data_IF_731630816188
#
_entry.id   IF_731630816188
#
_cell.length_a   1.000
_cell.length_b   1.000
_cell.length_c   1.000
_cell.angle_alpha   90.00
_cell.angle_beta   90.00
_cell.angle_gamma   90.00
#
_symmetry.space_group_name_H-M   'P 1'
#
loop_
_entity.id
_entity.type
_entity.pdbx_description
1 polymer ?
#
# COMPACT_ATOMS: atom_id res chain seq x y z
N UNK A 1 47.27 -5.97 15.80
CA UNK A 1 46.66 -5.46 15.17
C UNK A 1 45.76 -5.27 13.48
N UNK A 2 46.24 -6.73 13.20
CA UNK A 2 44.74 -6.98 12.29
C UNK A 2 43.44 -7.00 12.38
N UNK A 3 42.86 -7.32 13.59
CA UNK A 3 41.96 -7.04 14.02
C UNK A 3 41.20 -5.92 14.56
N UNK A 4 41.78 -4.75 14.80
CA UNK A 4 41.01 -3.49 14.73
C UNK A 4 40.58 -3.00 13.53
N UNK A 5 41.83 -3.26 12.37
CA UNK A 5 41.43 -2.83 10.85
C UNK A 5 40.26 -3.11 10.71
N UNK A 6 40.06 -5.02 10.49
CA UNK A 6 38.72 -5.35 10.21
C UNK A 6 37.03 -4.80 11.04
N UNK A 7 37.26 -4.86 12.15
CA UNK A 7 36.02 -4.01 13.50
C UNK A 7 35.78 -2.52 12.55
N UNK A 8 37.04 -1.55 12.06
CA UNK A 8 36.19 -0.19 11.76
C UNK A 8 35.76 -0.63 10.34
N UNK A 9 36.56 -1.20 9.25
CA UNK A 9 36.41 -1.44 7.87
C UNK A 9 34.84 -2.39 8.04
N UNK A 10 34.48 -3.25 8.97
CA UNK A 10 33.49 -3.75 8.95
C UNK A 10 31.94 -2.99 9.84
N UNK A 11 32.23 -1.83 9.97
CA UNK A 11 31.45 -1.11 10.31
C UNK A 11 31.15 0.58 9.48
N UNK A 12 31.93 1.03 8.90
CA UNK A 12 31.40 1.63 7.86
C UNK A 12 31.13 0.98 6.49
N UNK A 13 31.19 -0.56 5.84
CA UNK A 13 30.45 -0.79 5.40
C UNK A 13 29.15 -0.75 5.10
N UNK A 14 28.43 -1.54 6.48
CA UNK A 14 26.96 -1.28 6.77
C UNK A 14 26.48 -0.23 6.72
N UNK A 15 27.07 1.20 7.06
CA UNK A 15 26.72 2.59 6.69
C UNK A 15 26.36 2.56 5.27
N UNK A 16 27.62 2.33 4.32
CA UNK A 16 27.13 2.70 3.36
C UNK A 16 26.99 1.42 2.73
N UNK A 17 26.11 0.46 2.65
CA UNK A 17 25.39 -0.24 1.90
C UNK A 17 23.76 0.15 2.38
N UNK A 18 23.59 0.54 3.88
CA UNK A 18 22.15 1.14 3.97
C UNK A 18 21.66 2.39 3.14
N UNK A 19 23.06 3.23 3.44
CA UNK A 19 22.65 4.61 2.57
C UNK A 19 22.73 4.30 1.39
N UNK A 20 23.46 3.30 0.44
CA UNK A 20 23.15 3.36 -1.32
C UNK A 20 22.12 1.97 -1.37
N UNK A 21 21.70 0.94 -0.35
CA UNK A 21 20.20 0.38 -0.64
C UNK A 21 18.89 1.94 -0.54
N UNK A 22 19.20 2.81 0.37
CA UNK A 22 18.45 3.71 0.65
C UNK A 22 18.09 4.86 -0.63
N UNK A 23 19.22 4.88 -1.42
CA UNK A 23 19.59 5.75 -2.46
C UNK A 23 18.82 4.77 -3.74
N UNK A 24 18.98 3.50 -3.70
CA UNK A 24 18.30 2.95 -4.81
C UNK A 24 17.03 2.81 -4.79
N UNK A 25 16.37 2.42 -3.63
CA UNK A 25 15.25 2.56 -3.58
C UNK A 25 14.66 4.04 -4.02
N UNK A 26 15.33 5.02 -3.36
CA UNK A 26 14.59 6.57 -3.96
C UNK A 26 14.42 6.73 -5.35
N UNK A 27 15.92 6.36 -5.84
CA UNK A 27 16.15 6.78 -7.52
C UNK A 27 15.21 5.44 -8.46
N UNK A 28 15.11 4.19 -7.75
CA UNK A 28 14.23 3.42 -8.55
C UNK A 28 13.11 3.67 -8.68
N UNK A 29 12.52 3.90 -7.88
CA UNK A 29 10.80 4.91 -7.13
C UNK A 29 10.41 6.22 -8.26
N UNK A 30 11.54 6.44 -8.75
CA UNK A 30 11.43 7.40 -9.82
C UNK A 30 11.67 6.89 -10.55
N UNK A 31 12.67 6.50 -11.47
CA UNK A 31 11.58 5.45 -12.71
C UNK A 31 10.49 4.66 -13.08
N UNK A 32 10.39 3.75 -11.44
CA UNK A 32 9.27 2.89 -12.23
C UNK A 32 7.82 3.86 -11.90
N UNK A 33 8.06 5.05 -11.06
CA UNK A 33 7.09 6.12 -10.92
C UNK A 33 6.46 6.95 -12.57
N UNK A 34 7.69 6.91 -13.11
CA UNK A 34 7.20 7.09 -15.03
C UNK A 34 6.92 6.18 -15.70
N UNK A 35 7.06 5.10 -15.29
CA UNK A 35 6.77 3.80 -16.00
C UNK A 35 5.18 3.23 -15.84
N UNK A 36 5.04 3.03 -14.65
CA UNK A 36 3.72 3.21 -14.18
C UNK A 36 2.78 4.07 -14.51
N UNK A 37 3.35 5.33 -15.18
CA UNK A 37 2.30 6.84 -15.60
C UNK A 37 2.27 6.57 -17.06
N UNK A 38 3.16 5.51 -17.65
CA UNK A 38 3.01 5.88 -19.33
C UNK A 38 2.16 4.18 -19.50
N UNK A 39 2.12 3.27 -19.00
CA UNK A 39 1.49 2.16 -18.75
C UNK A 39 -0.06 1.90 -18.38
N UNK A 40 -0.51 0.92 -19.45
CA UNK A 40 -2.37 1.05 -19.56
C UNK A 40 -2.51 -0.21 -18.31
N UNK A 41 -2.09 -0.19 -16.57
CA UNK A 41 -1.75 -1.35 -16.50
C UNK A 41 -2.89 -1.33 -14.93
N UNK A 42 -3.69 -2.11 -15.08
CA UNK A 42 -4.57 -2.47 -13.64
C UNK A 42 -3.35 -1.83 -11.97
N UNK A 43 -4.51 -0.53 -11.61
CA UNK A 43 -3.68 -0.30 -10.10
C UNK A 43 -4.73 -0.99 -9.39
N UNK A 44 -3.86 -1.71 -8.64
CA UNK A 44 -4.34 -2.39 -7.13
C UNK A 44 -3.56 -1.84 -6.02
N UNK A 45 -4.86 -0.93 -5.71
CA UNK A 45 -4.55 -0.26 -4.12
C UNK A 45 -5.00 -1.27 -3.24
N UNK A 46 -4.25 -1.82 -2.18
CA UNK A 46 -4.85 -2.67 -0.78
C UNK A 46 -4.99 -1.54 0.21
N UNK A 47 -6.04 -1.85 0.49
CA UNK A 47 -6.91 -1.00 1.76
C UNK A 47 -6.45 -1.44 3.21
N UNK A 48 -6.25 -0.23 3.76
CA UNK A 48 -4.99 -0.57 4.89
C UNK A 48 -6.68 -1.20 6.10
N UNK A 49 -5.88 -2.75 6.37
CA UNK A 49 -6.66 -3.11 7.75
C UNK A 49 -7.99 -2.82 8.09
N UNK A 50 -9.21 -3.71 7.71
CA UNK A 50 -9.92 -3.02 7.83
C UNK A 50 -10.65 -1.81 8.75
N UNK A 51 -10.19 -0.53 7.92
CA UNK A 51 -10.35 1.31 8.31
C UNK A 51 -11.68 0.97 7.08
N UNK A 52 -11.61 0.70 6.34
CA UNK A 52 -12.77 1.25 5.39
C UNK A 52 -13.61 0.00 5.59
N UNK A 53 -14.82 0.48 6.24
CA UNK A 53 -16.39 -0.52 6.22
C UNK A 53 -17.03 -1.11 5.23
N UNK A 54 -16.84 -2.13 5.01
CA UNK A 54 -18.18 -2.19 3.81
C UNK A 54 -19.41 -2.15 4.34
N UNK A 55 -20.51 -0.77 4.31
CA UNK A 55 -21.57 -0.81 4.80
C UNK A 55 -22.38 -0.64 3.50
N UNK A 56 -23.88 -1.14 4.04
CA UNK A 56 -24.85 -1.55 2.81
C UNK A 56 -26.31 -0.78 3.64
N UNK A 57 -26.48 0.77 3.33
CA UNK A 57 -27.98 1.06 3.81
C UNK A 57 -27.79 1.83 5.00
N UNK A 58 -26.40 1.90 5.31
CA UNK A 58 -25.69 1.95 6.57
C UNK A 58 -25.69 1.40 7.74
N UNK A 59 -25.31 0.07 7.49
CA UNK A 59 -25.64 -1.28 8.29
C UNK A 59 -24.38 -2.00 7.74
N UNK A 60 -23.14 -1.92 8.83
CA UNK A 60 -22.19 -2.77 8.55
C UNK A 60 -21.93 -4.22 8.22
N UNK A 61 -21.98 -4.44 7.27
CA UNK A 61 -21.64 -5.83 6.79
C UNK A 61 -20.75 -6.80 6.69
N UNK A 62 -19.53 -5.73 6.34
CA UNK A 62 -18.42 -6.25 6.47
C UNK A 62 -17.11 -5.22 6.51
N UNK A 63 -15.87 -5.22 5.36
CA UNK A 63 -14.66 -4.48 5.34
C UNK A 63 -14.59 -4.70 4.23
N UNK A 64 -14.04 -3.70 3.09
CA UNK A 64 -13.05 -3.30 1.93
C UNK A 64 -12.39 -3.54 2.09
N UNK A 65 -11.22 -4.98 1.45
CA UNK A 65 -9.83 -5.43 1.14
C UNK A 65 -9.14 -4.62 0.05
N UNK A 66 -9.29 -4.67 -0.88
CA UNK A 66 -8.66 -4.11 -2.24
C UNK A 66 -9.62 -3.00 -3.06
N UNK A 67 -8.84 -2.33 -3.83
CA UNK A 67 -9.60 -1.43 -4.69
C UNK A 67 -8.50 -1.76 -6.23
N UNK A 68 -8.80 -2.18 -7.02
CA UNK A 68 -8.86 -2.64 -8.17
C UNK A 68 -8.93 -1.49 -9.53
N UNK A 69 -8.29 -0.79 -10.04
CA UNK A 69 -8.57 0.39 -10.88
C UNK A 69 -8.09 -0.07 -12.13
N UNK A 70 -9.18 -0.64 -13.56
CA UNK A 70 -8.93 -0.62 -14.54
C UNK A 70 -9.06 0.28 -15.56
N UNK A 71 -8.18 0.64 -15.98
CA UNK A 71 -7.69 1.47 -17.41
C UNK A 71 -7.11 1.19 -18.36
N UNK A 72 -7.69 1.76 -19.24
CA UNK A 72 -7.47 1.56 -20.43
C UNK A 72 -5.98 2.33 -21.28
N UNK A 73 -6.31 3.56 -20.86
CA UNK A 73 -5.04 4.88 -21.01
C UNK A 73 -5.03 5.45 -19.43
N UNK A 74 -4.03 5.95 -18.81
CA UNK A 74 -3.60 6.85 -17.75
C UNK A 74 -4.44 7.84 -17.38
N UNK A 75 -5.65 8.08 -18.51
CA UNK A 75 -6.60 9.06 -17.91
C UNK A 75 -7.85 8.79 -17.99
N UNK A 76 -8.39 7.48 -18.28
CA UNK A 76 -9.79 6.78 -18.08
C UNK A 76 -9.90 5.42 -17.56
N UNK A 77 -10.66 5.73 -16.60
CA UNK A 77 -11.00 4.63 -15.77
C UNK A 77 -12.15 4.05 -16.40
N UNK A 78 -12.12 2.99 -16.36
CA UNK A 78 -13.30 1.81 -17.15
C UNK A 78 -14.05 1.46 -16.47
N UNK A 79 -13.38 0.17 -15.71
CA UNK A 79 -13.70 -0.38 -14.99
C UNK A 79 -13.00 -0.48 -13.10
N UNK A 80 -13.76 -0.66 -12.20
CA UNK A 80 -13.67 -1.26 -11.14
C UNK A 80 -13.78 -1.92 -9.90
N UNK A 81 -13.08 -2.54 -9.81
CA UNK A 81 -13.38 -4.10 -8.55
C UNK A 81 -12.91 -3.68 -7.46
N UNK A 82 -13.92 -3.83 -6.63
CA UNK A 82 -13.62 -3.95 -5.46
C UNK A 82 -13.72 -5.39 -4.68
N UNK A 83 -13.03 -5.83 -3.56
CA UNK A 83 -12.96 -6.64 -2.78
C UNK A 83 -13.50 -6.30 -1.71
N UNK A 84 -14.66 -6.98 -1.30
CA UNK A 84 -15.29 -6.74 0.13
C UNK A 84 -14.76 -8.62 0.98
N UNK A 85 -14.81 -8.61 2.60
CA UNK A 85 -15.01 -9.70 3.30
C UNK A 85 -15.73 -9.32 3.99
N UNK A 86 -17.22 -10.31 4.32
CA UNK A 86 -18.39 -10.15 4.84
C UNK A 86 -18.28 -10.62 6.09
N UNK A 87 -18.69 -10.52 7.04
CA UNK A 87 -18.49 -10.35 8.66
C UNK A 87 -18.99 -11.50 9.20
N UNK A 88 -20.70 -12.46 8.56
CA UNK A 88 -21.31 -13.32 9.09
C UNK A 88 -21.32 -14.18 7.33
N UNK A 89 -21.37 -15.54 7.51
CA UNK A 89 -22.01 -16.06 6.76
C UNK A 89 -22.73 -16.27 6.60
N UNK A 90 -23.44 -15.83 5.14
CA UNK A 90 -24.89 -15.66 5.28
C UNK A 90 -25.43 -14.54 4.83
N UNK A 91 -24.80 -13.23 5.32
CA UNK A 91 -25.37 -11.66 4.72
C UNK A 91 -25.77 -11.43 2.96
N UNK A 92 -24.71 -12.76 2.41
CA UNK A 92 -24.56 -12.19 1.05
C UNK A 92 -26.11 -12.91 0.39
N UNK A 93 -26.89 -13.49 1.10
CA UNK A 93 -28.58 -14.08 0.97
C UNK A 93 -29.16 -12.42 0.64
N UNK A 94 -28.91 -11.55 1.65
CA UNK A 94 -29.53 -10.42 1.65
C UNK A 94 -29.28 -9.49 0.15
N UNK A 95 -28.08 -9.51 -0.22
CA UNK A 95 -27.32 -8.88 -1.31
C UNK A 95 -27.32 -9.45 -2.92
N UNK A 96 -28.13 -10.33 -3.03
CA UNK A 96 -28.55 -11.29 -4.58
C UNK A 96 -29.63 -10.37 -5.16
N UNK A 97 -30.54 -9.72 -4.49
CA UNK A 97 -31.37 -9.49 -5.04
C UNK A 97 -31.44 -7.79 -5.23
N UNK A 98 -29.80 -7.46 -4.85
CA UNK A 98 -29.69 -5.67 -4.34
C UNK A 98 -28.73 -5.66 -5.79
N UNK A 99 -29.30 -3.92 -6.08
CA UNK A 99 -28.59 -3.20 -6.95
C UNK A 99 -27.62 -2.51 -6.37
N UNK A 100 -26.39 -3.01 -6.08
CA UNK A 100 -25.51 -1.58 -5.34
C UNK A 100 -25.17 -0.60 -5.93
N UNK A 101 -25.55 0.74 -5.46
CA UNK A 101 -24.82 1.94 -5.82
C UNK A 101 -23.88 2.98 -5.00
N UNK A 102 -22.87 3.26 -5.40
CA UNK A 102 -22.30 4.38 -4.52
C UNK A 102 -22.07 5.64 -5.26
N UNK A 103 -22.66 6.69 -4.36
CA UNK A 103 -22.62 7.81 -4.54
C UNK A 103 -21.30 8.94 -4.69
N UNK A 104 -20.55 8.42 -3.98
CA UNK A 104 -18.94 9.24 -3.61
C UNK A 104 -18.17 8.37 -3.92
N UNK A 105 -17.07 8.65 -4.55
CA UNK A 105 -16.28 7.22 -5.18
C UNK A 105 -14.74 8.55 -4.97
N UNK A 106 -14.95 9.70 -4.67
CA UNK A 106 -13.70 10.14 -4.58
C UNK A 106 -12.76 9.67 -3.06
N UNK A 107 -14.06 9.85 -2.17
CA UNK A 107 -13.80 9.28 -0.29
C UNK A 107 -14.09 8.45 -0.19
N UNK A 108 -14.02 6.95 -0.76
CA UNK A 108 -13.62 6.11 0.21
C UNK A 108 -13.19 5.74 1.51
N UNK A 109 -13.88 5.74 2.32
CA UNK A 109 -13.08 6.23 3.60
C UNK A 109 -14.11 5.74 4.65
N UNK A 110 -14.36 5.77 6.12
CA UNK A 110 -14.96 5.20 7.26
C UNK A 110 -16.45 5.54 6.94
N UNK A 111 -16.86 6.55 6.24
CA UNK A 111 -18.32 7.23 6.37
C UNK A 111 -19.19 7.52 4.97
N UNK A 112 -18.44 5.95 3.78
CA UNK A 112 -18.51 5.87 2.43
C UNK A 112 -19.48 4.83 2.95
N UNK A 113 -20.85 4.95 2.38
CA UNK A 113 -22.17 3.40 2.37
C UNK A 113 -22.62 3.41 1.05
N UNK A 114 -22.52 2.14 0.80
CA UNK A 114 -23.41 1.52 -0.80
C UNK A 114 -24.83 1.79 -0.41
N UNK A 115 -25.33 1.58 -1.02
CA UNK A 115 -26.95 1.72 -1.30
C UNK A 115 -27.50 0.71 -1.75
N UNK A 116 -28.53 0.35 -1.28
CA UNK A 116 -29.66 -0.69 -2.06
C UNK A 116 -30.42 -0.85 -2.97
N UNK A 117 -30.52 -1.04 -4.07
CA UNK A 117 -31.93 -0.75 -4.69
C UNK A 117 -32.26 -2.18 -5.23
N UNK A 118 -34.16 -2.13 -5.06
CA UNK A 118 -34.92 -3.00 -5.92
C UNK A 118 -34.63 -2.89 -7.40
N UNK A 119 -34.74 -1.52 -7.47
CA UNK A 119 -35.21 -1.14 -9.13
C UNK A 119 -34.22 0.60 -8.67
N UNK A 120 -33.00 0.58 -9.88
CA UNK A 120 -32.26 1.51 -9.98
C UNK A 120 -32.98 2.71 -10.68
N UNK A 121 -32.82 3.94 -9.87
CA UNK A 121 -32.70 5.58 -10.08
C UNK A 121 -32.61 5.72 -12.01
N UNK A 122 -32.97 6.36 -12.64
CA UNK A 122 -33.02 7.14 -13.74
C UNK A 122 -31.45 7.47 -13.59
N UNK A 123 -30.34 7.40 -14.77
CA UNK A 123 -28.95 8.40 -13.91
C UNK A 123 -27.91 7.22 -13.74
N UNK A 124 -28.06 6.05 -13.42
CA UNK A 124 -27.09 5.09 -12.75
C UNK A 124 -26.76 4.38 -14.35
N UNK A 125 -25.42 4.10 -14.26
CA UNK A 125 -24.84 3.22 -14.94
C UNK A 125 -23.62 2.79 -14.59
N UNK A 126 -23.93 1.28 -14.94
CA UNK A 126 -22.94 0.00 -14.44
C UNK A 126 -21.73 0.93 -14.61
N UNK A 127 -20.11 0.39 -13.56
CA UNK A 127 -19.10 1.26 -13.40
C UNK A 127 -17.92 0.12 -12.90
N UNK A 128 -18.42 -0.91 -12.23
CA UNK A 128 -17.10 -1.82 -11.49
C UNK A 128 -18.41 -2.97 -11.07
N UNK A 129 -17.50 -4.11 -10.07
CA UNK A 129 -18.02 -4.49 -9.39
C UNK A 129 -17.33 -4.96 -8.29
N UNK A 130 -18.25 -5.48 -7.52
CA UNK A 130 -17.97 -5.92 -6.00
C UNK A 130 -17.58 -7.73 -5.62
N UNK A 131 -16.22 -8.14 -5.85
CA UNK A 131 -16.34 -9.41 -4.98
C UNK A 131 -16.49 -9.82 -3.80
N UNK A 132 -17.15 -10.78 -3.31
CA UNK A 132 -16.69 -10.92 -1.97
C UNK A 132 -15.87 -12.32 -1.30
N UNK A 133 -15.04 -11.96 -0.63
CA UNK A 133 -13.81 -12.57 -0.44
C UNK A 133 -14.74 -13.81 0.80
N UNK A 134 -15.26 -15.02 0.42
CA UNK A 134 -15.53 -16.39 1.33
C UNK A 134 -16.66 -17.15 0.26
N UNK A 135 -17.51 -16.60 -0.41
CA UNK A 135 -18.36 -16.79 -1.08
C UNK A 135 -18.16 -17.03 -2.58
N UNK A 136 -16.85 -16.14 -3.07
CA UNK A 136 -16.28 -16.04 -4.52
C UNK A 136 -17.87 -15.41 -5.82
N UNK A 137 -18.36 -15.30 -5.10
CA UNK A 137 -19.62 -14.23 -5.59
C UNK A 137 -19.39 -13.10 -5.86
N UNK A 138 -19.78 -12.22 -7.03
CA UNK A 138 -20.04 -10.75 -7.39
C UNK A 138 -21.02 -10.32 -7.65
N UNK A 139 -21.16 -8.58 -7.50
CA UNK A 139 -22.23 -7.65 -7.29
C UNK A 139 -21.49 -6.77 -8.35
N UNK A 140 -22.87 -6.24 -9.64
CA UNK A 140 -22.29 -5.04 -10.06
C UNK A 140 -22.36 -3.92 -9.58
N UNK A 141 -21.54 -3.40 -9.76
CA UNK A 141 -21.33 -1.71 -9.33
C UNK A 141 -22.15 -0.95 -9.97
N UNK A 142 -23.41 0.24 -9.27
CA UNK A 142 -23.80 1.54 -10.04
C UNK A 142 -23.37 2.65 -9.43
N UNK A 143 -23.08 3.72 -10.37
CA UNK A 143 -22.88 4.96 -10.13
C UNK A 143 -23.53 5.95 -10.42
N UNK A 144 -23.89 6.94 -10.25
CA UNK A 144 -24.17 8.43 -11.21
C UNK A 144 -23.87 8.34 -12.42
N UNK A 145 -24.48 8.91 -13.41
CA UNK A 145 -23.96 8.77 -14.85
C UNK A 145 -22.63 10.21 -14.89
N UNK A 146 -22.87 11.16 -14.08
CA UNK A 146 -22.26 12.33 -13.87
C UNK A 146 -20.76 12.08 -13.07
N UNK A 147 -20.61 11.03 -12.24
CA UNK A 147 -19.83 10.43 -11.35
C UNK A 147 -18.91 9.20 -12.27
N UNK A 148 -19.98 8.43 -12.88
CA UNK A 148 -18.61 7.19 -13.99
C UNK A 148 -18.34 8.76 -15.17
N UNK A 149 -18.74 10.01 -15.83
CA UNK A 149 -18.42 10.46 -16.40
C UNK A 149 -16.91 10.90 -15.97
N UNK A 150 -16.92 11.82 -14.59
CA UNK A 150 -15.86 12.51 -14.11
C UNK A 150 -14.79 11.95 -13.42
N UNK A 151 -15.34 10.56 -13.10
CA UNK A 151 -14.04 9.43 -13.55
C UNK A 151 -13.68 8.72 -14.36
N UNK A 152 -14.20 8.67 -15.71
CA UNK A 152 -13.35 8.50 -16.77
C UNK A 152 -12.47 9.57 -17.59
N UNK A 153 -13.30 10.64 -17.12
CA UNK A 153 -11.98 12.02 -17.56
C UNK A 153 -11.14 12.67 -16.29
N UNK A 154 -11.23 11.67 -15.53
CA UNK A 154 -10.35 12.33 -14.04
C UNK A 154 -8.61 13.02 -14.47
N UNK A 155 -9.06 14.46 -13.91
CA UNK A 155 -7.95 15.41 -14.63
C UNK A 155 -6.61 14.64 -14.21
N UNK A 156 -5.57 14.58 -15.02
CA UNK A 156 -4.23 14.01 -14.82
C UNK A 156 -3.15 14.84 -13.42
N UNK A 157 -3.89 15.94 -13.81
CA UNK A 157 -3.49 17.16 -12.96
C UNK A 157 -3.39 16.37 -11.16
N UNK A 158 -5.08 16.57 -10.36
CA UNK A 158 -5.28 16.03 -9.60
C UNK A 158 -4.63 14.72 -8.59
N UNK A 159 -5.25 13.81 -9.75
CA UNK A 159 -4.17 12.43 -8.86
C UNK A 159 -2.56 12.70 -9.26
N UNK A 160 -1.95 13.23 -10.11
CA UNK A 160 -0.59 13.65 -10.23
C UNK A 160 -0.22 14.11 -9.21
N UNK A 161 -0.42 15.30 -8.34
CA UNK A 161 -0.38 15.71 -7.33
C UNK A 161 -0.46 15.49 -6.05
N UNK A 162 -1.67 14.69 -6.10
CA UNK A 162 -1.72 14.04 -4.57
C UNK A 162 -0.98 12.47 -3.99
N UNK A 163 -0.39 12.04 -5.13
CA UNK A 163 0.34 10.86 -5.62
C UNK A 163 1.35 11.24 -4.97
N UNK A 164 2.06 12.54 -6.03
CA UNK A 164 3.26 13.17 -6.02
C UNK A 164 3.34 13.73 -4.07
N UNK A 165 1.78 14.26 -3.94
CA UNK A 165 2.48 14.83 -2.38
C UNK A 165 2.59 13.64 -1.16
N UNK A 166 1.67 12.55 -1.53
CA UNK A 166 1.59 11.15 -0.73
C UNK A 166 3.39 10.57 -0.33
N UNK A 167 3.96 10.80 -1.42
CA UNK A 167 5.16 9.79 -2.04
C UNK A 167 6.29 10.82 -1.25
N UNK A 168 6.00 12.45 -1.90
CA UNK A 168 7.21 13.17 -1.33
C UNK A 168 7.21 13.23 0.75
N UNK A 169 6.07 12.65 1.24
CA UNK A 169 5.99 12.78 2.31
C UNK A 169 6.78 11.66 2.82
N UNK A 170 6.15 10.44 1.85
CA UNK A 170 7.03 8.87 2.88
C UNK A 170 8.67 9.54 2.80
N UNK A 171 8.87 10.03 1.57
CA UNK A 171 10.28 9.83 1.08
C UNK A 171 11.04 11.07 2.09
N UNK A 172 10.92 12.08 2.25
CA UNK A 172 10.88 12.50 3.43
C UNK A 172 11.09 12.49 5.45
N UNK A 173 10.29 11.24 5.50
CA UNK A 173 10.53 10.67 6.57
C UNK A 173 11.73 10.11 6.48
N UNK A 174 11.49 9.07 5.58
CA UNK A 174 13.02 8.12 5.07
C UNK A 174 14.33 8.94 5.18
N UNK A 175 14.26 9.59 4.47
CA UNK A 175 15.37 10.81 4.07
C UNK A 175 15.86 11.23 5.43
N UNK A 176 14.99 12.25 6.53
CA UNK A 176 15.25 12.36 7.76
C UNK A 176 15.93 11.05 8.44
N UNK A 177 15.61 10.04 8.25
CA UNK A 177 16.11 8.84 9.41
C UNK A 177 17.03 8.82 8.75
N UNK A 178 17.71 8.51 7.32
CA UNK A 178 18.91 8.31 6.83
C UNK A 178 20.21 9.27 7.20
N UNK A 179 19.67 10.49 7.54
CA UNK A 179 20.33 11.60 7.82
C UNK A 179 20.84 11.37 9.41
N UNK A 180 19.50 11.05 10.20
CA UNK A 180 20.01 10.82 11.71
C UNK A 180 21.19 9.75 11.85
N UNK A 181 20.62 8.48 11.02
CA UNK A 181 21.44 7.45 11.06
C UNK A 181 22.87 7.72 10.76
N UNK A 182 23.24 8.29 9.66
CA UNK A 182 24.64 8.56 9.76
C UNK A 182 25.66 8.84 10.35
N UNK A 183 25.20 9.90 11.66
CA UNK A 183 25.61 9.80 12.65
C UNK A 183 25.37 8.48 13.73
N UNK A 184 24.59 8.00 13.91
CA UNK A 184 24.81 6.78 15.17
C UNK A 184 24.84 5.98 14.33
N UNK A 185 25.60 5.19 13.42
CA UNK A 185 26.07 3.75 13.20
C UNK A 185 25.53 3.08 13.03
N UNK A 186 25.81 2.22 13.62
CA UNK A 186 24.53 0.43 14.09
C UNK A 186 22.95 0.49 13.97
N UNK A 187 22.66 1.79 15.61
CA UNK A 187 21.99 1.66 15.76
C UNK A 187 20.44 2.42 14.66
N UNK A 188 21.57 3.43 14.03
CA UNK A 188 20.81 4.48 13.02
C UNK A 188 20.19 3.10 12.17
N UNK A 189 21.18 2.38 11.59
CA UNK A 189 20.59 1.43 10.51
C UNK A 189 19.66 0.49 10.67
N UNK A 190 18.89 0.28 11.95
CA UNK A 190 17.64 -0.40 12.23
C UNK A 190 16.61 0.83 12.01
N UNK A 191 16.89 2.35 12.70
CA UNK A 191 15.56 3.10 12.25
C UNK A 191 15.56 3.31 11.25
N UNK A 192 16.17 3.24 10.02
CA UNK A 192 16.20 3.55 8.56
C UNK A 192 15.43 2.33 7.82
N UNK A 193 15.83 1.17 8.57
CA UNK A 193 15.14 -0.19 7.97
C UNK A 193 13.74 -0.18 8.65
N UNK A 194 13.48 0.54 9.68
CA UNK A 194 12.02 0.59 10.45
C UNK A 194 11.17 1.42 9.86
N UNK A 195 11.98 2.65 9.32
CA UNK A 195 11.11 3.71 8.64
C UNK A 195 11.02 3.19 7.11
N UNK A 196 11.56 2.81 6.41
CA UNK A 196 11.41 2.47 5.15
C UNK A 196 10.46 0.90 4.99
N UNK A 197 10.02 0.60 5.78
CA UNK A 197 8.66 -0.35 6.91
C UNK A 197 7.69 -0.01 6.59
N UNK A 198 7.30 1.02 7.91
CA UNK A 198 6.74 2.17 7.76
C UNK A 198 6.27 2.98 6.71
N UNK A 199 6.47 3.24 5.61
CA UNK A 199 6.56 4.27 4.90
C UNK A 199 6.29 3.44 3.53
N UNK A 200 6.82 2.25 3.23
CA UNK A 200 6.70 0.77 2.27
C UNK A 200 5.78 0.40 2.38
N UNK A 201 5.29 -0.58 3.49
CA UNK A 201 4.93 -1.70 3.53
C UNK A 201 5.03 -3.04 3.36
N UNK A 202 4.61 -3.37 2.58
CA UNK A 202 4.64 -4.69 1.58
C UNK A 202 4.76 -4.53 0.40
N UNK A 203 4.80 -3.12 0.04
CA UNK A 203 4.89 -2.72 -1.37
C UNK A 203 6.54 -2.62 -1.45
N UNK A 204 7.30 -3.04 -0.83
CA UNK A 204 8.66 -3.07 -1.19
C UNK A 204 9.63 -4.45 -2.28
N UNK A 205 9.95 -3.63 -3.32
CA UNK A 205 10.54 -4.00 -4.26
C UNK A 205 11.17 -5.48 -3.80
N UNK A 206 10.90 -7.07 -4.35
CA UNK A 206 12.18 -7.64 -4.26
C UNK A 206 13.59 -7.44 -4.33
N UNK A 207 13.64 -7.10 -4.83
CA UNK A 207 15.34 -6.14 -5.06
C UNK A 207 15.93 -5.62 -4.32
N UNK A 208 14.80 -5.02 -3.60
CA UNK A 208 15.60 -4.52 -2.01
C UNK A 208 15.17 -5.58 -1.26
N UNK A 209 14.62 -5.61 -1.02
CA UNK A 209 14.89 -7.09 -0.30
C UNK A 209 15.76 -8.35 0.09
N UNK A 210 16.38 -8.54 -0.98
CA UNK A 210 17.39 -9.25 -1.25
C UNK A 210 18.58 -8.00 -1.10
N UNK A 211 18.46 -6.86 -0.97
CA UNK A 211 20.18 -6.05 -0.77
C UNK A 211 20.20 -5.81 0.76
N UNK A 212 19.22 -5.68 1.34
CA UNK A 212 18.59 -5.70 2.92
C UNK A 212 18.72 -7.42 3.83
N UNK A 213 19.00 -7.95 2.46
CA UNK A 213 19.21 -9.02 3.51
C UNK A 213 20.60 -10.14 3.02
N UNK A 214 21.31 -9.12 1.94
CA UNK A 214 22.54 -9.09 1.92
C UNK A 214 23.62 -8.17 3.33
N UNK A 215 22.96 -7.40 3.31
CA UNK A 215 23.40 -6.43 4.59
C UNK A 215 23.10 -6.99 5.96
N UNK A 216 22.48 -8.41 5.99
CA UNK A 216 22.37 -9.12 7.37
C UNK A 216 20.94 -8.68 7.87
N UNK A 217 20.20 -7.84 7.26
CA UNK A 217 18.57 -8.05 7.78
C UNK A 217 17.86 -8.97 7.03
N UNK A 218 17.49 -9.85 8.30
CA UNK A 218 16.24 -10.96 7.51
C UNK A 218 14.94 -10.43 8.04
N UNK A 219 14.05 -10.93 6.99
CA UNK A 219 12.82 -10.55 7.37
C UNK A 219 12.07 -11.89 7.50
N UNK A 220 11.49 -12.09 8.58
CA UNK A 220 10.95 -13.49 8.94
C UNK A 220 9.52 -13.17 8.24
N UNK A 221 9.08 -14.32 7.21
CA UNK A 221 7.51 -14.21 6.88
C UNK A 221 6.22 -13.59 7.68
N UNK A 222 5.53 -12.69 6.65
CA UNK A 222 5.36 -11.32 7.93
C UNK A 222 5.68 -10.59 8.87
N UNK A 223 5.53 -9.38 7.74
CA UNK A 223 5.99 -8.26 8.06
C UNK A 223 5.46 -7.55 9.89
N UNK A 224 5.52 -8.56 10.76
CA UNK A 224 5.17 -7.57 12.18
C UNK A 224 6.22 -7.99 12.92
N UNK A 225 7.43 -8.88 12.86
CA UNK A 225 8.65 -8.78 13.65
C UNK A 225 10.03 -8.61 13.01
N UNK A 226 10.55 -7.69 12.88
CA UNK A 226 11.90 -7.66 12.48
C UNK A 226 13.08 -7.99 13.45
N UNK A 227 13.90 -8.90 12.66
CA UNK A 227 15.20 -8.95 13.46
C UNK A 227 16.06 -9.13 13.10
N UNK A 228 16.72 -7.73 13.40
CA UNK A 228 17.87 -7.39 12.60
C UNK A 228 19.09 -7.87 13.58
N UNK A 229 20.01 -9.57 12.47
CA UNK A 229 20.69 -9.86 13.36
C UNK A 229 22.22 -9.28 12.75
N UNK A 230 22.79 -8.15 13.29
CA UNK A 230 24.11 -7.65 13.21
C UNK A 230 24.83 -8.73 13.30
N UNK A 231 25.66 -9.75 12.49
CA UNK A 231 26.52 -11.06 12.92
C UNK A 231 28.22 -10.03 12.91
N UNK A 232 28.54 -9.37 13.94
CA UNK A 232 29.72 -8.88 14.26
C UNK A 232 30.57 -10.11 14.86
N UNK A 233 31.54 -10.34 14.58
CA UNK A 233 32.70 -11.02 15.71
C UNK A 233 32.19 -11.12 16.76
N UNK A 234 32.48 -10.27 17.42
CA UNK A 234 31.93 -10.19 19.19
C UNK A 234 30.49 -10.22 19.14
N UNK A 235 29.00 -11.14 19.46
CA UNK A 235 27.76 -11.08 19.56
C UNK A 235 27.34 -10.05 20.15
N UNK A 236 26.93 -9.17 19.55
CA UNK A 236 25.38 -8.03 20.55
C UNK A 236 24.39 -8.08 19.23
N UNK A 237 23.47 -8.97 19.85
CA UNK A 237 22.22 -9.28 19.00
C UNK A 237 21.03 -7.37 19.56
N UNK A 238 21.26 -7.55 18.60
CA UNK A 238 19.98 -5.66 18.97
C UNK A 238 18.35 -6.11 18.26
N UNK A 239 17.79 -6.89 19.11
CA UNK A 239 16.76 -6.96 18.60
C UNK A 239 15.66 -5.92 18.77
N UNK A 240 15.13 -5.47 17.97
CA UNK A 240 13.87 -4.08 17.98
C UNK A 240 12.49 -4.83 17.50
N UNK A 241 11.91 -4.72 18.50
CA UNK A 241 10.63 -5.03 19.08
C UNK A 241 9.74 -3.53 18.74
N UNK A 242 8.89 -4.09 17.18
CA UNK A 242 8.18 -2.99 17.01
C UNK A 242 6.89 -3.33 17.51
N UNK A 243 6.33 -2.88 18.59
CA UNK A 243 5.08 -3.21 19.42
C UNK A 243 3.86 -2.52 18.67
N UNK A 244 2.72 -3.31 18.32
CA UNK A 244 1.58 -2.86 17.83
C UNK A 244 1.23 -1.90 19.12
N UNK A 245 0.92 -0.69 18.50
CA UNK A 245 -0.09 0.06 19.56
C UNK A 245 -1.43 0.73 18.46
#
# INVERSE_FOLDING_TARGET
MRGYWIRIASGAAGIFVVGMAGWYLVAGARSKVEQVIDSAVSLSIPLPFDLVPFKVDGDRLGSLKKLVIHRDSPKEVNWIELEAELNEVGQWAELVDCQLSIDDFEDLDENSSFECHTELPRGYVEFGEIHFRGSGESLLLWVPRDVAAELRHADRRRMEMEHVRMYRRQVRIVERELRTAADNGAEGSARVAAAILEAFGDSIPAEVIAELEAAGIQFDGHVTEIRVEVKSADSVTTTVEISDQ
#
